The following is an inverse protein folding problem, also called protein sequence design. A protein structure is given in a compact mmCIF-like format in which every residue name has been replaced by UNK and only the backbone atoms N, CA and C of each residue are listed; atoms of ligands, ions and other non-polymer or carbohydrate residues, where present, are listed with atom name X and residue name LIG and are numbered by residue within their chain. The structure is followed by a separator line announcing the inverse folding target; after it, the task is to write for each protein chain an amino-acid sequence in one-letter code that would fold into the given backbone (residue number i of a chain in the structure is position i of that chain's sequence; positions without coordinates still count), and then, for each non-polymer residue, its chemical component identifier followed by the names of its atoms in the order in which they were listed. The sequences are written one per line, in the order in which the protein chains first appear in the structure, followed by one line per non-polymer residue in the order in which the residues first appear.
data_IF_332326440968
#
_entry.id   IF_332326440968
#
_cell.length_a   1.000
_cell.length_b   1.000
_cell.length_c   1.000
_cell.angle_alpha   90.00
_cell.angle_beta   90.00
_cell.angle_gamma   90.00
#
_symmetry.space_group_name_H-M   'P 1'
#
loop_
_entity.id
_entity.type
_entity.pdbx_description
1 polymer ?
#
# COMPACT_ATOMS: atom_id res chain seq x y z
N UNK A 1 -30.24 -36.12 5.16
CA UNK A 1 -31.28 -34.81 5.42
C UNK A 1 -32.69 -35.78 4.98
N UNK A 2 -32.71 -35.85 3.82
CA UNK A 2 -34.05 -36.75 3.68
C UNK A 2 -34.61 -37.33 4.48
N UNK A 3 -34.23 -38.55 4.74
CA UNK A 3 -34.45 -39.33 5.67
C UNK A 3 -34.88 -38.81 7.11
N UNK A 4 -34.40 -38.09 7.50
CA UNK A 4 -34.93 -37.22 8.43
C UNK A 4 -36.11 -36.42 8.25
N UNK A 5 -35.99 -35.52 7.19
CA UNK A 5 -37.31 -35.27 7.10
C UNK A 5 -38.50 -35.84 7.04
N UNK A 6 -38.41 -36.84 6.33
CA UNK A 6 -39.30 -37.59 6.07
C UNK A 6 -40.19 -38.25 6.95
N UNK A 7 -38.72 -38.89 8.46
CA UNK A 7 -39.27 -39.44 9.65
C UNK A 7 -40.03 -38.20 10.51
N UNK A 8 -39.61 -37.00 10.25
CA UNK A 8 -40.32 -36.19 11.46
C UNK A 8 -41.98 -35.49 10.53
N UNK A 9 -42.30 -36.19 9.25
CA UNK A 9 -43.17 -35.54 8.47
C UNK A 9 -43.19 -34.56 8.43
N UNK A 10 -41.88 -33.53 8.01
CA UNK A 10 -41.76 -32.20 7.09
C UNK A 10 -41.65 -32.31 5.85
N UNK A 11 -41.95 -31.08 5.21
CA UNK A 11 -41.77 -30.62 4.05
C UNK A 11 -40.34 -30.61 3.43
N UNK A 12 -39.61 -31.52 2.46
CA UNK A 12 -37.82 -31.01 2.42
C UNK A 12 -37.91 -29.82 1.52
N UNK A 13 -37.08 -28.86 1.96
CA UNK A 13 -36.97 -27.60 1.18
C UNK A 13 -36.22 -27.50 0.04
N UNK A 14 -36.87 -27.10 -1.43
CA UNK A 14 -35.46 -26.78 -2.19
C UNK A 14 -33.69 -26.59 -2.00
N UNK A 15 -33.47 -27.70 -2.33
CA UNK A 15 -31.83 -27.41 -2.06
C UNK A 15 -31.07 -27.02 -3.43
N UNK A 16 -30.39 -26.23 -3.78
CA UNK A 16 -29.31 -25.79 -4.98
C UNK A 16 -27.96 -26.10 -3.73
N UNK A 17 -26.82 -26.34 -4.93
CA UNK A 17 -25.34 -26.44 -4.46
C UNK A 17 -25.08 -25.89 -5.52
N UNK A 18 -23.73 -25.38 -5.48
CA UNK A 18 -22.83 -24.85 -5.91
C UNK A 18 -21.52 -24.94 -5.80
N UNK A 19 -20.27 -24.48 -6.51
CA UNK A 19 -19.09 -24.91 -6.56
C UNK A 19 -18.78 -24.33 -5.17
N UNK A 20 -17.33 -24.66 -5.00
CA UNK A 20 -16.58 -23.83 -3.62
C UNK A 20 -15.86 -22.57 -4.35
N UNK A 21 -15.87 -21.65 -3.47
CA UNK A 21 -15.17 -20.73 -3.86
C UNK A 21 -13.50 -20.56 -3.25
N UNK A 22 -12.35 -20.76 -3.93
CA UNK A 22 -11.21 -20.88 -3.61
C UNK A 22 -10.26 -19.73 -3.58
N UNK A 23 -9.45 -19.28 -2.57
CA UNK A 23 -8.23 -18.01 -3.01
C UNK A 23 -7.24 -19.06 -3.24
N UNK A 24 -6.73 -18.58 -4.60
CA UNK A 24 -5.35 -19.10 -5.02
C UNK A 24 -4.08 -18.64 -4.20
N UNK A 25 -4.46 -17.52 -3.80
CA UNK A 25 -2.88 -17.51 -2.61
C UNK A 25 -2.84 -17.85 -1.49
N UNK A 26 -4.05 -18.40 -0.92
CA UNK A 26 -3.98 -19.01 0.65
C UNK A 26 -4.78 -20.72 0.52
N UNK A 27 -4.48 -21.18 -0.41
CA UNK A 27 -5.04 -22.56 -1.17
C UNK A 27 -6.48 -23.22 0.15
N UNK A 28 -6.19 -24.13 0.91
CA UNK A 28 -7.18 -24.84 1.74
C UNK A 28 -7.77 -24.31 2.87
N UNK A 29 -8.40 -22.80 3.14
CA UNK A 29 -8.93 -22.35 4.31
C UNK A 29 -9.33 -23.36 5.25
N UNK A 30 -8.62 -23.10 6.33
CA UNK A 30 -9.33 -24.31 7.62
C UNK A 30 -9.07 -23.35 8.72
N UNK A 31 -10.46 -22.90 9.24
CA UNK A 31 -10.62 -22.37 10.39
C UNK A 31 -9.76 -22.95 11.68
N UNK A 32 -9.89 -24.35 11.95
CA UNK A 32 -9.21 -24.82 12.98
C UNK A 32 -7.72 -24.30 13.26
N UNK A 33 -7.12 -24.77 11.73
CA UNK A 33 -5.82 -24.16 11.45
C UNK A 33 -5.49 -22.95 11.86
N UNK A 34 -6.31 -21.81 11.40
CA UNK A 34 -5.77 -20.45 11.92
C UNK A 34 -6.17 -19.96 12.86
N UNK A 35 -7.35 -20.49 14.07
CA UNK A 35 -7.52 -20.68 15.20
C UNK A 35 -5.91 -20.91 16.45
N UNK A 36 -5.62 -22.49 15.80
CA UNK A 36 -4.16 -22.74 16.14
C UNK A 36 -3.00 -21.84 16.06
N UNK A 37 -2.57 -21.29 14.93
CA UNK A 37 -1.97 -20.72 14.26
C UNK A 37 -1.68 -19.27 15.30
N UNK A 38 -3.24 -18.49 15.52
CA UNK A 38 -3.27 -17.43 16.30
C UNK A 38 -2.84 -17.67 17.85
N UNK A 39 -2.87 -18.72 18.36
CA UNK A 39 -2.90 -19.10 19.32
C UNK A 39 -1.41 -19.88 19.55
N UNK A 40 -0.16 -19.82 18.84
CA UNK A 40 0.82 -20.27 18.66
C UNK A 40 1.39 -19.11 18.57
N UNK A 41 0.97 -17.92 18.26
CA UNK A 41 1.85 -16.37 18.14
C UNK A 41 1.86 -16.06 16.60
N UNK A 42 1.89 -17.31 15.45
CA UNK A 42 2.20 -17.18 14.32
C UNK A 42 1.43 -16.04 13.48
N UNK A 43 0.04 -15.59 13.96
CA UNK A 43 -0.89 -14.61 13.85
C UNK A 43 -1.24 -13.51 15.01
N UNK A 44 -0.89 -12.35 14.82
CA UNK A 44 -1.36 -11.40 15.48
C UNK A 44 -2.94 -11.64 16.68
N UNK A 45 -3.79 -12.22 15.38
CA UNK A 45 -5.40 -11.98 15.47
C UNK A 45 -6.26 -12.62 14.62
N UNK A 46 -7.64 -12.77 14.38
CA UNK A 46 -8.25 -13.17 13.18
C UNK A 46 -8.21 -12.01 12.00
N UNK A 47 -7.55 -10.58 12.51
CA UNK A 47 -7.98 -9.48 11.70
C UNK A 47 -6.01 -9.29 11.52
N UNK A 48 -5.05 -10.04 11.44
CA UNK A 48 -4.15 -10.20 10.77
C UNK A 48 -3.86 -9.61 9.61
N UNK A 49 -3.12 -9.07 8.99
CA UNK A 49 -3.22 -8.78 7.37
C UNK A 49 -2.84 -10.20 6.19
N UNK A 50 -2.36 -10.98 7.08
CA UNK A 50 -1.81 -12.65 6.52
C UNK A 50 -3.03 -13.12 6.07
N UNK A 51 -4.15 -13.14 6.80
CA UNK A 51 -5.23 -14.39 7.23
C UNK A 51 -6.19 -13.14 5.96
N UNK A 52 -6.88 -13.94 5.12
CA UNK A 52 -7.94 -13.84 3.96
C UNK A 52 -8.72 -13.73 4.69
N UNK A 53 -9.40 -13.55 5.71
CA UNK A 53 -11.08 -13.17 7.02
C UNK A 53 -10.98 -11.84 6.35
N UNK A 54 -12.68 -12.03 6.08
CA UNK A 54 -13.41 -10.45 6.49
C UNK A 54 -12.73 -9.69 7.05
N UNK A 55 -12.52 -9.81 8.43
CA UNK A 55 -11.83 -9.16 9.27
C UNK A 55 -10.59 -8.36 9.11
N UNK A 56 -9.61 -9.20 8.32
CA UNK A 56 -8.28 -8.71 7.73
C UNK A 56 -8.39 -7.97 6.59
N UNK A 57 -9.39 -8.57 5.60
CA UNK A 57 -9.34 -7.75 4.14
C UNK A 57 -10.01 -6.15 4.55
N UNK A 58 -10.97 -6.06 5.79
CA UNK A 58 -11.96 -4.98 5.89
C UNK A 58 -10.71 -4.25 6.60
N UNK A 59 -9.50 -4.74 7.76
CA UNK A 59 -8.46 -3.95 8.14
C UNK A 59 -7.20 -3.44 7.47
N UNK A 60 -7.44 -4.11 6.24
CA UNK A 60 -6.50 -3.77 5.31
C UNK A 60 -6.79 -2.66 4.48
N UNK A 61 -8.17 -2.08 4.52
CA UNK A 61 -9.13 -1.07 3.95
C UNK A 61 -9.39 -1.86 2.37
N UNK A 62 -9.71 -2.67 2.66
CA UNK A 62 -10.61 -3.30 1.52
C UNK A 62 -12.06 -3.13 1.62
N UNK A 63 -12.93 -2.30 0.41
CA UNK A 63 -14.50 -1.65 1.00
C UNK A 63 -15.22 -2.94 0.93
N UNK A 64 -16.33 -3.01 1.50
CA UNK A 64 -17.21 -4.05 1.21
C UNK A 64 -17.89 -4.13 -0.05
N UNK A 65 -18.26 -2.50 -0.55
CA UNK A 65 -18.53 -2.52 -1.91
C UNK A 65 -17.80 -2.94 -2.96
N UNK A 66 -16.76 -3.01 -3.13
CA UNK A 66 -15.79 -4.21 -3.59
C UNK A 66 -15.71 -5.65 -3.85
N UNK A 67 -15.98 -5.92 -2.41
CA UNK A 67 -15.79 -7.48 -1.96
C UNK A 67 -17.43 -8.00 -2.37
N UNK A 68 -18.71 -7.08 -2.35
CA UNK A 68 -19.18 -7.54 -2.83
C UNK A 68 -19.77 -7.50 -4.41
N UNK A 69 -19.13 -6.57 -5.00
CA UNK A 69 -19.36 -6.82 -6.49
C UNK A 69 -18.49 -7.31 -7.14
N UNK A 70 -17.36 -8.16 -6.50
CA UNK A 70 -16.63 -8.98 -6.71
C UNK A 70 -17.55 -10.77 -6.65
N UNK A 71 -17.56 -10.94 -5.78
CA UNK A 71 -18.98 -11.84 -5.35
C UNK A 71 -20.01 -11.85 -6.47
N UNK A 72 -20.81 -10.56 -7.02
CA UNK A 72 -21.62 -10.32 -8.29
C UNK A 72 -21.09 -10.67 -9.55
N UNK A 73 -20.42 -10.45 -9.54
CA UNK A 73 -19.81 -11.08 -11.09
C UNK A 73 -18.82 -12.57 -11.49
N UNK A 74 -18.33 -12.76 -10.08
CA UNK A 74 -18.27 -14.56 -10.06
C UNK A 74 -19.73 -15.60 -10.27
N UNK A 75 -20.74 -14.78 -10.40
CA UNK A 75 -22.07 -15.78 -10.69
C UNK A 75 -21.96 -17.09 -9.87
N UNK A 76 -23.26 -17.70 -9.90
CA UNK A 76 -22.95 -19.03 -9.06
C UNK A 76 -22.94 -19.97 -10.41
N UNK A 77 -21.74 -20.98 -10.04
CA UNK A 77 -21.91 -22.32 -11.21
C UNK A 77 -21.72 -23.60 -10.21
N UNK A 78 -21.58 -24.38 -10.66
CA UNK A 78 -21.70 -26.04 -10.15
C UNK A 78 -20.43 -26.45 -9.93
N UNK A 79 -19.70 -25.90 -10.79
CA UNK A 79 -17.92 -26.05 -10.84
C UNK A 79 -17.34 -25.14 -9.47
N UNK A 80 -16.20 -25.90 -8.68
CA UNK A 80 -15.13 -25.40 -7.96
C UNK A 80 -14.69 -24.36 -8.82
N UNK A 81 -14.28 -22.91 -7.78
CA UNK A 81 -13.49 -22.16 -8.79
C UNK A 81 -12.54 -21.27 -7.93
N UNK A 82 -11.18 -21.36 -8.58
CA UNK A 82 -10.01 -20.68 -7.77
C UNK A 82 -9.92 -19.11 -8.45
N UNK A 83 -9.83 -18.05 -7.42
CA UNK A 83 -9.83 -17.13 -7.77
C UNK A 83 -8.82 -16.22 -6.89
N UNK A 84 -8.10 -15.09 -7.76
CA UNK A 84 -7.12 -14.28 -7.23
C UNK A 84 -7.56 -12.88 -6.76
N UNK A 85 -7.22 -12.68 -6.07
CA UNK A 85 -7.26 -11.18 -5.13
C UNK A 85 -6.75 -10.25 -5.79
N UNK A 86 -6.24 -10.07 -7.64
CA UNK A 86 -6.00 -9.32 -7.71
C UNK A 86 -7.41 -8.91 -8.41
N UNK A 87 -8.44 -9.40 -8.81
CA UNK A 87 -9.23 -9.49 -9.01
C UNK A 87 -10.01 -8.44 -7.76
N UNK A 88 -10.13 -9.01 -7.18
CA UNK A 88 -10.91 -7.84 -5.65
C UNK A 88 -10.04 -6.84 -5.27
N UNK A 89 -8.62 -6.63 -5.67
CA UNK A 89 -7.92 -5.38 -5.61
C UNK A 89 -7.92 -4.64 -6.87
N UNK A 90 -8.58 -4.97 -7.95
CA UNK A 90 -8.60 -4.04 -9.16
C UNK A 90 -10.07 -3.64 -8.95
N UNK A 91 -11.16 -4.46 -8.55
CA UNK A 91 -12.37 -3.75 -7.84
C UNK A 91 -11.97 -2.85 -6.87
N UNK A 92 -11.69 -3.23 -5.77
CA UNK A 92 -11.10 -1.82 -4.74
C UNK A 92 -10.61 -0.47 -5.34
N UNK A 93 -9.27 -0.45 -5.88
CA UNK A 93 -8.53 0.43 -6.42
C UNK A 93 -10.06 1.59 -7.41
N UNK A 94 -10.84 1.00 -8.17
CA UNK A 94 -11.57 1.67 -8.78
C UNK A 94 -12.52 2.63 -7.50
N UNK A 95 -12.44 2.44 -6.28
CA UNK A 95 -12.89 2.92 -5.53
C UNK A 95 -12.39 4.21 -4.70
N UNK A 96 -11.48 2.89 -4.10
CA UNK A 96 -10.36 4.46 -3.44
C UNK A 96 -9.43 4.94 -4.18
N UNK A 97 -8.63 4.75 -5.24
CA UNK A 97 -8.31 5.17 -6.13
C UNK A 97 -8.54 7.35 -6.55
N UNK A 98 -9.83 7.31 -6.59
CA UNK A 98 -10.04 8.78 -6.98
C UNK A 98 -10.04 9.71 -5.55
N UNK A 99 -10.36 9.37 -4.21
CA UNK A 99 -10.11 9.44 -3.17
C UNK A 99 -9.37 9.47 -2.28
N UNK A 100 -8.46 8.94 -2.33
CA UNK A 100 -7.38 8.54 -1.80
C UNK A 100 -6.28 9.40 -1.92
N UNK A 101 -5.89 10.31 -0.67
CA UNK A 101 -4.57 11.21 -0.64
C UNK A 101 -3.20 10.36 -1.00
N UNK A 102 -2.31 10.98 -1.35
CA UNK A 102 -1.05 10.74 -1.89
C UNK A 102 0.05 11.31 -0.67
N UNK A 103 0.75 10.39 -0.65
CA UNK A 103 1.57 10.45 0.41
C UNK A 103 2.94 9.68 -0.25
N UNK A 104 4.56 10.39 0.41
CA UNK A 104 5.29 9.83 0.44
C UNK A 104 5.77 9.14 1.51
N UNK A 105 6.37 8.12 1.27
CA UNK A 105 6.82 6.63 2.58
C UNK A 105 8.09 6.09 1.51
N UNK A 106 9.20 6.27 2.74
CA UNK A 106 10.70 5.86 2.24
C UNK A 106 10.96 4.44 2.85
N UNK A 107 10.77 3.34 2.45
CA UNK A 107 11.19 2.53 3.47
C UNK A 107 12.70 2.06 3.14
N UNK A 108 13.21 1.13 4.30
CA UNK A 108 14.80 1.24 4.24
C UNK A 108 15.37 2.51 4.17
N UNK A 109 15.10 3.40 4.77
CA UNK A 109 15.65 4.81 4.62
C UNK A 109 17.52 4.79 4.14
N UNK A 110 17.59 6.07 3.48
CA UNK A 110 19.70 6.16 2.98
C UNK A 110 19.18 7.79 2.95
N UNK A 111 19.67 8.18 3.97
CA UNK A 111 20.50 9.62 3.96
C UNK A 111 20.98 10.27 2.43
N UNK A 112 20.32 11.55 2.03
CA UNK A 112 20.84 11.77 0.16
C UNK A 112 21.08 13.17 0.41
N UNK A 113 22.27 13.56 0.89
CA UNK A 113 22.44 14.71 0.72
C UNK A 113 22.97 15.97 -0.66
N UNK A 114 22.51 17.09 -0.35
CA UNK A 114 22.72 17.62 -2.01
C UNK A 114 22.94 18.96 -2.02
N UNK A 115 24.48 18.71 -2.47
CA UNK A 115 25.23 20.32 -2.84
C UNK A 115 24.44 20.91 -3.44
N UNK A 116 24.64 22.27 -2.89
CA UNK A 116 24.20 23.35 -3.77
C UNK A 116 22.37 23.64 -3.53
N UNK A 117 21.48 22.59 -2.60
CA UNK A 117 20.49 23.00 -2.80
C UNK A 117 20.49 23.73 -1.34
N UNK A 118 19.03 24.76 -0.84
CA UNK A 118 18.88 25.63 -0.43
C UNK A 118 17.66 24.98 0.34
N UNK A 119 17.15 24.70 1.67
CA UNK A 119 16.00 24.80 2.45
C UNK A 119 14.73 25.17 1.52
N UNK A 120 13.66 24.30 1.18
CA UNK A 120 12.52 24.51 0.25
C UNK A 120 11.25 23.55 0.94
N UNK A 121 10.19 24.60 0.79
CA UNK A 121 8.88 23.68 1.05
C UNK A 121 8.23 22.93 -0.44
N UNK A 122 8.54 21.80 -0.52
CA UNK A 122 7.91 21.15 -2.37
C UNK A 122 6.27 21.03 -1.92
N UNK A 123 5.67 21.31 -2.85
CA UNK A 123 3.92 21.69 -3.19
C UNK A 123 3.63 20.59 -3.95
N UNK A 124 2.88 19.35 -3.54
CA UNK A 124 3.00 18.49 -3.87
C UNK A 124 1.34 18.44 -4.12
N UNK A 125 0.73 17.80 -5.21
CA UNK A 125 -0.70 17.25 -5.04
C UNK A 125 -0.90 16.63 -4.10
N UNK A 126 -2.20 16.59 -3.60
CA UNK A 126 -2.36 15.84 -2.50
C UNK A 126 -3.20 14.07 -3.29
N UNK A 127 -3.79 14.89 -4.39
CA UNK A 127 -4.07 13.87 -5.37
C UNK A 127 -3.91 14.50 -6.97
N UNK A 128 -4.11 13.83 -8.07
CA UNK A 128 -3.66 14.10 -9.15
C UNK A 128 -5.05 15.14 -10.28
N UNK A 129 -6.18 15.00 -9.41
CA UNK A 129 -7.38 14.77 -10.23
C UNK A 129 -8.26 15.96 -9.33
N UNK A 130 -8.51 15.90 -7.79
CA UNK A 130 -8.99 16.47 -7.00
C UNK A 130 -8.79 17.82 -6.54
N UNK A 131 -7.57 18.81 -7.03
CA UNK A 131 -6.67 19.88 -6.60
C UNK A 131 -6.39 19.88 -4.89
N UNK A 132 -5.99 20.79 -4.44
CA UNK A 132 -5.21 20.56 -3.61
C UNK A 132 -3.79 20.59 -3.18
N UNK A 133 -3.00 21.30 -2.91
CA UNK A 133 -1.49 21.19 -2.69
C UNK A 133 -1.16 20.36 -0.81
N UNK A 134 -0.40 19.62 -0.73
CA UNK A 134 0.45 19.13 0.70
C UNK A 134 1.54 19.93 0.50
N UNK A 135 2.40 20.72 1.75
CA UNK A 135 3.69 21.30 1.36
C UNK A 135 4.39 19.81 2.58
N UNK A 136 5.37 19.55 2.22
CA UNK A 136 6.81 18.96 2.46
C UNK A 136 7.77 19.95 2.40
N UNK A 137 8.25 20.07 3.80
CA UNK A 137 9.72 20.63 3.93
C UNK A 137 10.85 19.90 3.76
N UNK A 138 11.80 20.91 2.84
CA UNK A 138 12.87 19.82 2.29
C UNK A 138 14.01 20.68 2.87
N UNK A 139 15.14 20.24 3.57
CA UNK A 139 16.47 20.49 4.18
C UNK A 139 17.47 20.48 2.50
N UNK A 140 18.57 20.72 2.72
CA UNK A 140 19.51 19.87 2.11
C UNK A 140 20.17 18.63 2.32
N UNK A 141 19.68 17.57 3.53
CA UNK A 141 19.21 16.64 3.44
C UNK A 141 17.98 16.23 3.49
N UNK A 142 17.89 14.93 2.62
CA UNK A 142 16.85 13.79 2.47
C UNK A 142 17.26 12.52 2.70
N UNK A 143 15.85 11.93 2.83
CA UNK A 143 15.64 10.30 2.99
C UNK A 143 15.33 9.84 1.35
N UNK A 144 15.66 8.81 0.55
CA UNK A 144 15.23 8.41 -0.24
C UNK A 144 15.34 6.73 -0.08
N UNK A 145 14.53 5.65 -0.72
CA UNK A 145 14.65 4.78 -0.53
C UNK A 145 16.14 3.68 -0.91
N UNK A 146 16.44 2.95 -0.12
CA UNK A 146 17.72 1.89 -0.25
C UNK A 146 17.93 1.30 -1.39
N UNK A 147 16.86 0.90 -1.93
CA UNK A 147 16.30 0.30 -3.59
C UNK A 147 16.49 1.45 -4.82
N UNK A 148 16.33 2.72 -4.28
CA UNK A 148 16.64 4.12 -5.46
C UNK A 148 18.03 4.20 -4.78
N UNK A 149 18.77 4.32 -3.87
CA UNK A 149 20.23 5.00 -3.80
C UNK A 149 20.98 3.96 -4.40
N UNK A 150 21.06 2.47 -4.33
CA UNK A 150 21.39 1.32 -4.46
C UNK A 150 21.72 1.42 -6.13
N UNK A 151 20.37 1.55 -6.73
CA UNK A 151 20.94 1.62 -8.41
C UNK A 151 21.09 2.89 -9.24
N UNK A 152 21.65 4.13 -8.13
CA UNK A 152 22.00 5.14 -9.01
C UNK A 152 23.15 4.97 -9.90
N UNK A 153 23.38 5.78 -10.57
CA UNK A 153 24.77 5.73 -11.33
C UNK A 153 25.75 6.65 -11.34
N UNK A 154 26.95 6.99 -11.34
CA UNK A 154 27.71 8.15 -11.58
C UNK A 154 27.05 9.20 -12.70
N UNK A 155 27.02 10.23 -12.74
CA UNK A 155 26.70 11.26 -14.16
C UNK A 155 25.31 10.74 -14.33
N UNK A 156 24.11 10.22 -13.69
CA UNK A 156 22.86 9.87 -13.97
C UNK A 156 22.30 10.56 -13.29
N UNK A 157 21.12 11.63 -14.08
CA UNK A 157 20.43 13.08 -13.75
C UNK A 157 19.22 11.79 -13.49
N UNK A 158 18.24 12.22 -12.49
CA UNK A 158 17.08 12.76 -11.80
C UNK A 158 16.64 13.23 -11.49
N UNK A 159 15.18 13.18 -11.07
CA UNK A 159 14.16 14.11 -10.27
C UNK A 159 13.54 13.39 -9.20
N UNK A 160 14.39 14.40 -7.77
CA UNK A 160 12.91 14.56 -7.12
C UNK A 160 11.47 14.80 -7.36
N UNK A 161 10.57 14.06 -6.86
CA UNK A 161 9.47 14.39 -6.78
C UNK A 161 8.87 15.70 -6.08
N UNK A 162 8.13 16.68 -7.13
CA UNK A 162 7.28 17.79 -7.05
C UNK A 162 8.44 18.72 -6.09
N UNK A 163 9.74 18.34 -6.22
CA UNK A 163 10.98 19.23 -5.70
C UNK A 163 11.85 19.90 -7.05
N UNK A 164 12.89 19.11 -7.07
CA UNK A 164 13.97 19.25 -8.36
C UNK A 164 14.81 18.19 -8.84
N UNK A 165 15.82 18.49 -9.49
CA UNK A 165 16.23 17.84 -10.44
C UNK A 165 17.51 18.00 -9.79
N UNK A 166 18.35 16.44 -9.72
CA UNK A 166 19.83 16.54 -9.44
C UNK A 166 20.54 15.62 -10.36
N UNK A 167 21.60 15.36 -10.05
CA UNK A 167 22.86 14.80 -10.87
C UNK A 167 23.72 13.83 -10.04
N UNK A 168 23.96 13.00 -10.30
CA UNK A 168 24.80 12.08 -8.78
C UNK A 168 26.14 12.40 -9.47
N UNK A 169 27.02 12.62 -8.78
CA UNK A 169 28.48 13.30 -8.64
C UNK A 169 29.40 12.32 -7.87
N UNK A 170 29.00 11.11 -7.28
CA UNK A 170 29.86 9.65 -6.65
C UNK A 170 28.99 8.86 -6.29
N UNK A 171 29.14 7.72 -5.95
CA UNK A 171 28.27 6.59 -5.75
C UNK A 171 29.34 6.09 -4.24
N UNK A 172 30.43 6.36 -3.90
CA UNK A 172 30.53 5.91 -3.02
C UNK A 172 32.20 6.71 -2.48
N UNK A 173 31.75 7.72 -1.39
CA UNK A 173 29.98 7.99 -0.77
C UNK A 173 28.76 8.57 -1.67
N UNK A 174 28.01 8.17 -1.70
CA UNK A 174 26.78 8.93 -2.75
C UNK A 174 26.57 10.50 -2.14
N UNK A 175 26.82 10.94 -3.36
CA UNK A 175 27.13 12.57 -3.54
C UNK A 175 26.09 12.90 -4.56
N UNK A 176 25.36 14.11 -4.50
CA UNK A 176 24.54 14.68 -5.16
C UNK A 176 24.74 15.99 -5.83
N UNK A 177 24.10 16.90 -6.48
CA UNK A 177 24.40 18.13 -6.50
C UNK A 177 22.97 18.46 -7.32
N UNK A 178 22.41 19.68 -6.71
CA UNK A 178 21.70 20.31 -7.32
C UNK A 178 21.45 21.04 -8.72
N UNK A 179 20.78 20.09 -9.74
CA UNK A 179 20.66 21.06 -10.79
C UNK A 179 19.78 21.75 -11.97
N UNK A 180 18.81 22.33 -11.17
CA UNK A 180 17.62 23.09 -11.86
C UNK A 180 16.11 22.58 -11.51
N UNK A 181 15.12 23.27 -11.55
CA UNK A 181 13.62 22.62 -11.03
C UNK A 181 13.15 22.50 -12.51
N UNK A 182 13.55 22.68 -13.48
CA UNK A 182 12.66 22.70 -14.70
C UNK A 182 12.54 21.50 -15.43
N UNK A 183 11.35 21.42 -16.30
CA UNK A 183 11.08 19.76 -16.17
C UNK A 183 11.44 19.14 -17.94
N UNK A 184 12.45 20.00 -18.59
CA UNK A 184 12.79 19.21 -19.93
C UNK A 184 13.35 18.17 -19.48
N UNK A 185 14.32 18.19 -18.14
CA UNK A 185 14.80 16.67 -18.00
C UNK A 185 13.90 15.13 -18.10
N UNK A 186 12.92 15.32 -17.78
CA UNK A 186 11.94 14.47 -17.12
C UNK A 186 11.12 14.32 -18.62
N UNK A 187 10.65 15.70 -19.76
CA UNK A 187 10.04 15.48 -20.61
C UNK A 187 10.90 15.02 -22.34
N UNK A 188 12.31 15.77 -22.06
CA UNK A 188 12.92 15.41 -22.88
C UNK A 188 13.76 13.93 -23.28
N UNK A 189 14.57 13.91 -21.90
CA UNK A 189 15.50 12.79 -21.74
C UNK A 189 14.44 11.53 -20.85
N UNK A 190 13.46 11.87 -20.58
CA UNK A 190 12.63 10.76 -19.34
C UNK A 190 13.66 9.80 -18.46
N UNK A 191 13.92 11.39 -17.58
CA UNK A 191 14.64 10.63 -16.45
C UNK A 191 14.05 10.22 -15.26
N UNK A 192 14.10 9.06 -15.00
CA UNK A 192 13.96 8.83 -13.52
C UNK A 192 13.60 9.44 -12.43
N UNK A 193 11.97 9.60 -12.51
CA UNK A 193 11.28 10.47 -11.23
C UNK A 193 11.47 9.53 -9.21
N UNK A 194 11.82 9.59 -8.81
CA UNK A 194 12.08 9.00 -6.91
C UNK A 194 11.34 10.01 -6.28
N UNK A 195 10.75 9.36 -5.21
CA UNK A 195 10.12 9.97 -4.00
C UNK A 195 11.02 9.90 -2.85
N UNK A 196 11.11 10.94 -2.11
CA UNK A 196 12.11 11.36 -1.07
C UNK A 196 10.95 12.07 0.55
N UNK A 197 11.89 11.60 1.64
CA UNK A 197 10.75 12.32 2.74
C UNK A 197 12.14 13.10 3.52
N UNK A 198 11.50 14.28 4.11
CA UNK A 198 12.81 14.97 4.94
C UNK A 198 13.23 14.39 6.50
N UNK A 199 14.34 14.61 7.10
CA UNK A 199 14.70 13.55 8.07
C UNK A 199 13.50 13.54 8.99
N UNK A 200 12.70 14.86 9.66
CA UNK A 200 11.85 14.98 10.38
C UNK A 200 10.89 14.44 10.52
N UNK A 201 10.75 13.35 9.47
CA UNK A 201 9.20 12.83 9.00
C UNK A 201 8.87 11.69 9.91
N UNK A 202 7.34 10.69 10.08
CA UNK A 202 7.25 10.23 10.81
C UNK A 202 7.52 8.93 10.50
N UNK A 203 7.63 8.17 11.60
CA UNK A 203 8.39 6.56 11.70
C UNK A 203 7.01 5.69 11.33
N UNK A 204 7.05 4.88 10.19
CA UNK A 204 6.01 4.61 9.67
C UNK A 204 6.27 2.72 9.39
N UNK A 205 5.25 2.47 9.77
CA UNK A 205 5.29 0.34 9.96
C UNK A 205 4.40 0.26 9.03
N UNK A 206 4.58 -0.57 7.89
CA UNK A 206 3.26 -0.84 6.94
C UNK A 206 3.55 -2.78 7.13
N UNK A 207 2.27 -3.03 7.53
CA UNK A 207 2.39 -4.73 8.22
C UNK A 207 1.09 -5.07 6.41
N UNK A 208 1.92 -5.83 5.69
CA UNK A 208 1.42 -6.78 4.22
C UNK A 208 1.61 -7.83 4.63
N UNK A 209 0.55 -8.57 3.93
CA UNK A 209 0.63 -10.14 3.62
C UNK A 209 2.06 -10.52 3.68
N UNK A 210 2.73 -9.70 2.38
CA UNK A 210 4.03 -10.36 2.40
C UNK A 210 5.43 -9.83 3.71
N UNK A 211 5.31 -9.05 4.13
CA UNK A 211 6.04 -8.87 5.82
C UNK A 211 6.19 -7.54 6.32
N UNK A 212 6.92 -7.29 6.84
CA UNK A 212 6.77 -5.64 7.35
C UNK A 212 7.57 -4.82 6.78
N UNK A 213 7.02 -3.73 6.23
CA UNK A 213 8.29 -2.66 5.85
C UNK A 213 7.83 -1.31 7.20
N UNK A 214 9.09 -0.90 7.37
CA UNK A 214 9.62 -0.29 8.47
C UNK A 214 10.36 1.03 7.52
N UNK A 215 9.95 2.03 8.01
CA UNK A 215 10.84 3.43 7.10
C UNK A 215 10.09 4.96 7.36
N UNK A 216 10.03 6.39 7.29
CA UNK A 216 10.14 7.43 7.25
C UNK A 216 8.92 7.88 6.06
N UNK A 217 7.67 7.89 6.66
CA UNK A 217 6.78 8.71 6.49
C UNK A 217 6.72 10.42 6.19
N UNK A 218 6.49 10.99 5.09
CA UNK A 218 5.70 12.74 5.14
C UNK A 218 4.66 12.83 6.81
N UNK A 219 5.17 14.09 6.95
CA UNK A 219 3.86 14.61 8.03
C UNK A 219 2.86 14.67 6.82
N UNK A 220 1.98 15.05 7.86
CA UNK A 220 0.09 15.68 7.38
C UNK A 220 -1.10 13.55 7.30
N UNK A 221 -0.11 12.70 7.11
CA UNK A 221 -0.49 11.53 6.68
C UNK A 221 -1.48 10.69 8.21
N UNK A 222 -0.47 11.50 9.47
CA UNK A 222 -1.17 11.26 10.71
C UNK A 222 -2.69 11.97 10.96
N UNK A 223 -3.21 12.58 10.10
CA UNK A 223 -4.33 13.06 9.89
C UNK A 223 -5.49 11.98 9.58
N UNK A 224 -4.86 11.33 8.26
CA UNK A 224 -5.89 10.02 8.17
C UNK A 224 -5.88 8.64 8.76
N UNK A 225 -6.35 8.91 9.59
CA UNK A 225 -6.74 7.61 10.75
C UNK A 225 -7.42 7.03 9.90
N UNK A 226 -7.88 5.65 10.20
CA UNK A 226 -8.81 5.30 9.77
C UNK A 226 -9.26 4.76 8.45
N UNK A 227 -8.34 5.53 7.38
CA UNK A 227 -8.51 5.77 6.04
C UNK A 227 -7.72 5.54 5.09
N UNK A 228 -8.11 5.14 3.72
CA UNK A 228 -7.12 4.88 2.96
C UNK A 228 -5.86 5.60 2.49
N UNK A 229 -4.70 5.79 2.18
CA UNK A 229 -3.99 6.63 1.49
C UNK A 229 -3.34 6.19 0.46
N UNK A 230 -2.79 5.98 -0.53
CA UNK A 230 -1.90 5.78 -1.94
C UNK A 230 -0.12 5.87 -1.14
N UNK A 231 0.63 5.57 -0.81
CA UNK A 231 2.06 5.91 -0.56
C UNK A 231 2.62 5.32 -2.06
N UNK A 232 3.20 6.60 -2.49
CA UNK A 232 3.39 6.83 -3.83
C UNK A 232 4.73 6.11 -4.50
N UNK A 233 4.32 5.36 -5.29
CA UNK A 233 5.68 4.37 -6.10
C UNK A 233 5.93 3.08 -4.94
N UNK A 234 4.42 2.89 -4.27
CA UNK A 234 4.64 1.53 -3.23
C UNK A 234 3.23 1.08 -2.80
N UNK A 235 2.02 1.55 -3.43
CA UNK A 235 1.07 0.77 -3.25
C UNK A 235 -0.44 1.89 -1.93
N UNK A 236 -1.44 1.29 -1.84
CA UNK A 236 -2.34 2.04 -1.02
C UNK A 236 -2.29 1.35 0.43
N UNK A 237 -2.66 2.00 1.16
CA UNK A 237 -2.57 1.52 2.74
C UNK A 237 -3.53 2.43 3.23
N UNK A 238 -4.34 1.06 4.33
CA UNK A 238 -4.88 2.05 5.62
C UNK A 238 -4.41 2.34 6.40
N UNK A 239 -4.11 3.78 6.73
CA UNK A 239 -3.75 4.13 8.29
C UNK A 239 -4.12 3.19 9.54
N UNK A 240 -3.91 2.43 10.37
CA UNK A 240 -4.44 2.05 11.29
C UNK A 240 -4.65 2.50 13.01
N UNK A 241 -3.16 2.83 13.12
CA UNK A 241 -2.54 3.89 14.38
C UNK A 241 -1.69 4.82 14.41
N UNK A 242 -1.90 6.02 15.19
CA UNK A 242 -1.04 7.15 14.99
C UNK A 242 -0.73 6.73 16.48
N UNK A 243 0.43 7.24 17.00
CA UNK A 243 0.83 7.51 18.08
C UNK A 243 1.98 8.19 18.33
N UNK A 244 1.78 9.71 18.49
CA UNK A 244 3.05 10.73 18.57
C UNK A 244 3.63 10.83 17.01
N UNK A 245 4.60 10.56 16.90
CA UNK A 245 5.39 10.38 15.57
C UNK A 245 5.39 9.26 14.77
N UNK A 246 5.05 7.96 15.46
CA UNK A 246 5.01 6.74 15.49
C UNK A 246 3.51 6.23 14.09
N UNK A 247 3.58 5.94 13.32
CA UNK A 247 2.26 5.27 12.46
C UNK A 247 2.52 3.90 12.21
N UNK A 248 1.37 2.91 12.29
CA UNK A 248 1.01 2.16 11.79
C UNK A 248 -0.48 1.82 10.68
N UNK A 249 0.49 1.17 9.83
CA UNK A 249 -0.51 1.10 8.10
C UNK A 249 -0.73 0.25 7.94
N UNK A 250 -1.47 -1.02 7.50
CA UNK A 250 -1.92 -1.78 6.77
C UNK A 250 -2.52 -1.61 5.23
N UNK A 251 -0.87 -2.67 4.46
CA UNK A 251 -1.20 -2.61 3.03
C UNK A 251 -2.48 -3.14 2.62
N UNK A 252 -3.13 -2.27 1.48
CA UNK A 252 -4.50 -2.89 0.83
C UNK A 252 -3.89 -3.78 0.07
N UNK A 253 -3.51 -2.85 -0.88
CA UNK A 253 -2.85 -3.66 -2.48
C UNK A 253 -2.03 -2.28 -2.97
N UNK A 254 -1.43 -2.63 -4.36
CA UNK A 254 -0.43 -2.16 -5.09
C UNK A 254 -1.70 -0.97 -5.74
#
# INVERSE_FOLDING_TARGET
QRYVYKYMGWTYPRTMHWGRVQIHEFGKLSTSAIKKAIAEGTYTGWDDPRLPTIRAIKRRGILPEALRKFMLDLGLGETDISLSLDTLYAENRKIIDPIANRYFFVWDPVELEIEGAEPKIAKAPIHPTRGGLREIPAGTKILITRNDADSLKEGERLRLKDLYNIEVTGISPLRVKFIGTDMDLVKKDKARIIHWVPLDGLIVRVLSPDGEYTGIGERGMEKELDKVVQFERFGFVRIDSVRGDEVVAYFTHK
#
